data_IF_137412452187
#
_entry.id   IF_137412452187
#
_cell.length_a   1.000
_cell.length_b   1.000
_cell.length_c   1.000
_cell.angle_alpha   90.00
_cell.angle_beta   90.00
_cell.angle_gamma   90.00
#
_symmetry.space_group_name_H-M   'P 1'
#
loop_
_entity.id
_entity.type
_entity.pdbx_description
1 polymer ?
#
# COMPACT_ATOMS: atom_id res chain seq x y z
N UNK A 1 20.09 15.01 -6.84
CA UNK A 1 18.71 13.95 -6.90
C UNK A 1 18.70 13.75 -5.54
N UNK A 2 17.24 13.52 -5.46
CA UNK A 2 17.09 12.80 -4.58
C UNK A 2 15.82 11.77 -4.55
N UNK A 3 15.69 10.86 -3.61
CA UNK A 3 14.74 9.89 -3.71
C UNK A 3 14.18 9.42 -2.37
N UNK A 4 12.89 9.03 -2.22
CA UNK A 4 12.46 8.86 -0.80
C UNK A 4 11.62 7.24 -1.86
N UNK A 5 12.22 6.48 -0.22
CA UNK A 5 11.56 5.24 -0.21
C UNK A 5 10.63 4.76 1.21
N UNK A 6 9.80 4.64 0.99
CA UNK A 6 8.98 3.61 2.71
C UNK A 6 8.43 1.94 1.84
N UNK A 7 9.24 1.23 2.96
CA UNK A 7 8.91 0.03 2.82
C UNK A 7 7.66 -0.42 3.55
N UNK A 8 6.70 -0.87 2.90
CA UNK A 8 4.71 -1.00 3.26
C UNK A 8 4.93 -2.71 4.05
N UNK A 9 4.70 -3.00 4.83
CA UNK A 9 4.07 -4.42 5.49
C UNK A 9 2.75 -4.05 6.03
N UNK A 10 2.14 -5.06 5.76
CA UNK A 10 0.14 -5.14 6.67
C UNK A 10 0.20 -6.27 7.13
N UNK A 11 0.07 -6.17 8.79
CA UNK A 11 -0.10 -7.07 9.56
C UNK A 11 -1.50 -7.32 10.06
N UNK A 12 -1.86 -8.71 9.88
CA UNK A 12 -3.39 -8.73 10.09
C UNK A 12 -3.48 -8.68 11.53
N UNK A 13 -4.39 -8.11 12.19
CA UNK A 13 -4.44 -8.20 13.88
C UNK A 13 -6.02 -8.61 13.91
N UNK A 14 -6.47 -8.86 12.94
CA UNK A 14 -8.14 -9.13 13.33
C UNK A 14 -8.06 -10.77 13.79
N UNK A 15 -9.53 -11.18 13.84
CA UNK A 15 -9.52 -12.82 13.74
C UNK A 15 -10.01 -13.60 12.95
N UNK A 16 -10.06 -12.91 11.74
CA UNK A 16 -10.47 -13.53 10.37
C UNK A 16 -9.67 -12.97 9.24
N UNK A 17 -9.18 -13.96 8.66
CA UNK A 17 -8.70 -13.46 7.38
C UNK A 17 -8.95 -12.57 6.50
N UNK A 18 -8.09 -11.97 5.23
CA UNK A 18 -8.72 -10.71 4.96
C UNK A 18 -8.02 -10.93 3.52
N UNK A 19 -8.37 -10.37 2.82
CA UNK A 19 -7.10 -9.09 1.79
C UNK A 19 -6.88 -7.68 2.49
N UNK A 20 -6.08 -7.42 1.58
CA UNK A 20 -5.37 -6.42 1.66
C UNK A 20 -4.87 -5.33 0.40
N UNK A 21 -5.23 -3.83 0.27
CA UNK A 21 -4.87 -2.82 -0.74
C UNK A 21 -4.20 -2.08 -0.12
N UNK A 22 -3.33 -1.31 -0.88
CA UNK A 22 -2.29 0.09 -0.02
C UNK A 22 -2.36 1.16 -1.49
N UNK A 23 -2.73 1.96 -0.87
CA UNK A 23 -2.24 3.45 -1.74
C UNK A 23 -1.59 4.39 -1.37
N UNK A 24 -1.15 5.41 -1.86
CA UNK A 24 -0.01 6.65 -1.72
C UNK A 24 -0.40 7.65 -1.95
N UNK A 25 -0.79 8.50 -2.07
CA UNK A 25 -0.75 10.14 -1.83
C UNK A 25 0.40 10.94 -1.42
N UNK A 26 0.86 11.70 -2.46
CA UNK A 26 2.20 12.14 -2.86
C UNK A 26 1.84 13.75 -3.08
N UNK A 27 0.49 14.37 -2.98
CA UNK A 27 0.39 15.36 -3.73
C UNK A 27 1.17 15.75 -5.59
N UNK A 28 0.00 16.98 -5.69
CA UNK A 28 0.52 17.46 -7.08
C UNK A 28 1.64 17.14 -8.04
N UNK A 29 2.36 17.59 -6.81
CA UNK A 29 4.56 18.12 -7.08
C UNK A 29 4.43 16.54 -7.80
N UNK A 30 4.32 15.43 -6.95
CA UNK A 30 5.36 14.53 -6.69
C UNK A 30 4.06 13.46 -7.07
N UNK A 31 3.23 13.30 -7.25
CA UNK A 31 2.30 11.95 -7.72
C UNK A 31 2.58 11.40 -8.95
N UNK A 32 3.24 12.32 -9.52
CA UNK A 32 3.90 11.92 -10.81
C UNK A 32 5.28 10.48 -10.88
N UNK A 33 5.77 11.00 -10.04
CA UNK A 33 6.65 10.42 -9.64
C UNK A 33 6.20 9.29 -8.62
N UNK A 34 5.70 9.11 -8.34
CA UNK A 34 5.52 7.71 -7.82
C UNK A 34 5.64 6.32 -7.95
N UNK A 35 6.41 5.84 -7.38
CA UNK A 35 6.01 4.40 -7.84
C UNK A 35 6.13 3.44 -6.92
N UNK A 36 5.83 2.07 -7.28
CA UNK A 36 5.74 1.11 -6.45
C UNK A 36 6.78 -0.05 -7.25
N UNK A 37 7.00 -0.82 -6.54
CA UNK A 37 7.99 -2.53 -6.43
C UNK A 37 7.69 -3.24 -5.73
N UNK A 38 7.77 -4.51 -5.86
CA UNK A 38 7.49 -5.77 -5.15
C UNK A 38 7.92 -6.83 -5.63
N UNK A 39 9.73 -6.71 -4.99
CA UNK A 39 9.97 -8.26 -5.26
C UNK A 39 9.15 -9.41 -5.39
N UNK A 40 8.40 -10.15 -4.52
CA UNK A 40 7.80 -10.96 -4.40
C UNK A 40 6.78 -10.77 -5.59
N UNK A 41 6.70 -9.94 -6.41
CA UNK A 41 5.39 -10.19 -7.69
C UNK A 41 4.18 -10.31 -6.87
N UNK A 42 3.42 -10.23 -5.50
CA UNK A 42 2.79 -10.10 -5.13
C UNK A 42 1.46 -9.41 -5.00
N UNK A 43 1.99 -7.95 -5.57
CA UNK A 43 1.15 -6.46 -5.04
C UNK A 43 0.50 -6.21 -6.96
N UNK A 44 -0.19 -6.36 -6.71
CA UNK A 44 -1.12 -6.08 -8.55
C UNK A 44 -1.38 -4.58 -8.38
N UNK A 45 -1.10 -3.87 -9.09
CA UNK A 45 -1.60 -2.44 -9.46
C UNK A 45 -3.13 -2.23 -9.66
N UNK A 46 -4.28 -1.77 -9.19
CA UNK A 46 -5.97 -1.63 -9.76
C UNK A 46 -6.21 -0.51 -10.51
N UNK A 47 -7.05 -0.45 -11.06
CA UNK A 47 -7.48 0.91 -11.67
C UNK A 47 -7.75 1.79 -10.99
N UNK A 48 -8.07 2.01 -9.90
CA UNK A 48 -8.56 2.82 -8.63
C UNK A 48 -6.99 3.37 -8.58
N UNK A 49 -6.08 2.93 -8.38
CA UNK A 49 -4.96 3.45 -8.01
C UNK A 49 -4.02 3.03 -6.74
N UNK A 50 -5.00 1.77 -6.23
CA UNK A 50 -4.50 0.94 -5.61
C UNK A 50 -3.74 -0.05 -5.66
N UNK A 51 -2.75 -0.46 -4.72
CA UNK A 51 -2.15 -1.92 -5.19
C UNK A 51 -2.58 -2.73 -4.36
N UNK A 52 -2.84 -4.14 -4.81
CA UNK A 52 -3.48 -5.63 -3.85
C UNK A 52 -3.03 -6.35 -3.95
N UNK A 53 -2.93 -6.57 -2.93
CA UNK A 53 -2.21 -7.86 -2.66
C UNK A 53 -2.92 -9.15 -2.93
N UNK A 54 -2.05 -10.15 -3.50
CA UNK A 54 -2.43 -11.04 -4.38
C UNK A 54 -3.27 -12.52 -3.35
N UNK A 55 -2.10 -12.42 -2.00
CA UNK A 55 -2.81 -13.85 -1.09
C UNK A 55 -4.07 -13.57 -0.30
N UNK A 56 -4.56 -14.29 0.38
CA UNK A 56 -5.31 -14.06 1.64
C UNK A 56 -4.49 -13.88 2.74
N UNK A 57 -4.70 -12.91 3.89
CA UNK A 57 -3.42 -12.30 4.57
C UNK A 57 -4.63 -13.05 6.21
N UNK A 58 -3.96 -14.48 6.87
CA UNK A 58 -4.04 -14.98 7.73
C UNK A 58 -4.22 -14.25 8.78
N UNK A 59 -4.66 -14.14 9.72
CA UNK A 59 -4.88 -13.60 11.45
C UNK A 59 -3.37 -13.61 11.91
N UNK A 60 -3.18 -12.67 12.12
CA UNK A 60 -1.47 -12.70 12.74
C UNK A 60 -0.67 -12.38 11.75
N UNK A 61 -1.02 -12.69 10.36
CA UNK A 61 0.09 -12.88 9.45
C UNK A 61 0.01 -12.01 8.76
N UNK A 62 1.34 -11.36 7.90
CA UNK A 62 1.96 -10.54 7.60
C UNK A 62 1.81 -10.77 5.80
N UNK A 63 1.78 -9.30 5.08
CA UNK A 63 2.11 -9.02 3.56
C UNK A 63 3.59 -9.32 3.14
N UNK A 64 4.28 -9.53 1.71
CA UNK A 64 5.16 -9.12 1.75
C UNK A 64 5.24 -7.38 1.78
N UNK A 65 6.99 -7.52 1.44
CA UNK A 65 7.00 -6.01 1.44
C UNK A 65 6.50 -5.01 0.00
N UNK A 66 6.02 -3.87 0.10
CA UNK A 66 5.86 -3.57 -0.89
C UNK A 66 6.34 -1.89 -1.15
N UNK A 67 7.40 -1.42 -2.06
CA UNK A 67 8.05 -0.69 -1.84
C UNK A 67 7.35 0.80 -2.59
N UNK A 68 7.28 1.57 -2.22
CA UNK A 68 7.26 3.03 -2.38
C UNK A 68 7.63 4.06 -2.65
N UNK A 69 8.03 4.79 -4.20
CA UNK A 69 9.03 5.36 -3.99
C UNK A 69 9.15 7.17 -4.78
N UNK A 70 9.80 7.66 -4.16
CA UNK A 70 9.32 9.26 -5.65
C UNK A 70 10.58 9.35 -6.04
N UNK A 71 10.86 9.33 -6.86
CA UNK A 71 12.04 9.95 -7.79
C UNK A 71 12.44 11.22 -8.07
N UNK A 72 13.48 11.38 -8.59
CA UNK A 72 13.72 13.24 -9.23
C UNK A 72 13.02 14.02 -8.47
N UNK A 73 13.48 14.10 -7.04
CA UNK A 73 12.50 15.31 -6.05
C UNK A 73 13.49 16.55 -6.40
N UNK A 74 12.89 17.40 -7.23
CA UNK A 74 13.86 18.80 -7.27
C UNK A 74 13.93 19.52 -6.45
N UNK A 75 12.58 19.42 -5.60
CA UNK A 75 12.83 20.51 -4.49
C UNK A 75 13.26 20.75 -3.15
N UNK A 76 13.43 22.25 -2.83
CA UNK A 76 14.14 22.31 -1.81
C UNK A 76 13.36 21.85 -0.46
N UNK A 77 11.90 22.00 -0.62
CA UNK A 77 10.68 21.76 0.16
C UNK A 77 11.00 20.43 0.59
N UNK A 78 9.89 19.99 1.69
CA UNK A 78 9.85 18.90 2.63
C UNK A 78 8.16 18.41 1.58
N UNK A 79 7.84 17.43 1.85
CA UNK A 79 6.58 16.90 1.38
C UNK A 79 6.12 15.96 2.18
N UNK A 80 5.17 15.73 2.16
CA UNK A 80 4.23 14.52 2.89
C UNK A 80 3.81 13.49 2.04
N UNK A 81 3.47 12.24 2.16
CA UNK A 81 3.11 11.12 1.71
C UNK A 81 2.32 10.15 2.55
N UNK A 82 0.41 10.16 2.40
CA UNK A 82 -0.30 9.55 2.91
C UNK A 82 -0.26 8.58 2.31
N UNK A 83 0.24 7.14 2.94
CA UNK A 83 -0.21 5.73 2.79
C UNK A 83 -1.50 5.23 3.64
N UNK A 84 -2.39 4.52 2.60
CA UNK A 84 -3.88 4.74 2.70
C UNK A 84 -3.61 3.02 2.81
N UNK A 85 -4.14 1.94 3.66
CA UNK A 85 -4.38 0.63 3.95
C UNK A 85 -5.27 0.32 4.63
N UNK A 86 -5.86 -0.45 3.62
CA UNK A 86 -7.12 -0.83 3.92
C UNK A 86 -7.60 -2.37 3.79
N UNK A 87 -8.31 -3.16 4.30
CA UNK A 87 -8.22 -4.70 4.70
C UNK A 87 -9.87 -4.87 4.33
N UNK A 88 -10.18 -5.82 3.53
CA UNK A 88 -11.73 -6.53 3.64
C UNK A 88 -11.63 -7.94 3.90
N UNK A 89 -13.13 -8.42 4.20
CA UNK A 89 -13.53 -9.63 4.39
C UNK A 89 -13.08 -10.35 3.44
N UNK A 90 -12.93 -11.98 3.36
CA UNK A 90 -12.79 -12.89 2.43
C UNK A 90 -14.34 -13.50 2.05
N UNK A 91 -14.83 -13.50 1.69
CA UNK A 91 -16.37 -13.97 1.23
C UNK A 91 -15.79 -14.95 -0.03
N UNK A 92 -16.62 -16.54 -0.35
CA UNK A 92 -16.71 -17.44 -0.77
C UNK A 92 -17.62 -17.36 -1.88
N UNK A 93 -17.14 -17.68 -3.37
CA UNK A 93 -18.40 -17.77 -4.21
C UNK A 93 -19.21 -19.08 -4.10
N UNK A 94 -20.38 -19.36 -5.13
CA UNK A 94 -21.04 -20.54 -5.19
C UNK A 94 -19.82 -21.90 -5.26
N UNK A 95 -18.82 -21.41 -6.40
CA UNK A 95 -18.26 -22.72 -6.21
C UNK A 95 -16.62 -22.75 -5.68
N UNK A 96 -16.96 -22.10 -4.28
CA UNK A 96 -16.19 -21.88 -3.12
C UNK A 96 -14.62 -21.38 -3.43
N UNK A 97 -14.80 -20.28 -4.18
CA UNK A 97 -13.82 -19.65 -4.40
C UNK A 97 -13.46 -18.00 -3.81
N UNK A 98 -12.21 -18.10 -3.02
CA UNK A 98 -12.00 -16.67 -2.42
C UNK A 98 -12.15 -15.65 -3.07
N UNK A 99 -12.82 -14.68 -2.74
CA UNK A 99 -12.90 -12.86 -3.24
C UNK A 99 -12.82 -12.19 -2.22
N UNK A 100 -12.58 -11.06 -2.49
CA UNK A 100 -12.59 -9.66 -1.90
C UNK A 100 -13.82 -8.76 -1.98
N UNK A 101 -14.44 -8.04 -0.50
CA UNK A 101 -15.70 -7.56 -0.70
C UNK A 101 -15.57 -6.66 -0.51
N UNK A 102 -14.73 -5.17 -1.57
CA UNK A 102 -14.33 -3.64 -1.09
C UNK A 102 -15.63 -2.66 -0.61
N UNK A 103 -16.24 -3.15 -0.71
CA UNK A 103 -17.63 -2.85 -0.33
C UNK A 103 -17.67 -2.61 1.21
N UNK A 104 -16.97 -3.62 1.85
CA UNK A 104 -16.78 -3.96 3.41
C UNK A 104 -15.66 -3.85 3.85
N UNK A 105 -15.41 -2.09 3.97
CA UNK A 105 -13.90 -2.53 4.51
C UNK A 105 -13.70 -2.36 5.73
N UNK A 106 -12.82 -3.67 6.85
CA UNK A 106 -12.38 -4.03 8.03
C UNK A 106 -11.65 -2.85 8.62
N UNK A 107 -10.74 -2.83 8.01
CA UNK A 107 -9.66 -1.52 8.90
C UNK A 107 -9.23 -0.82 7.92
N UNK A 108 -9.08 0.40 7.97
CA UNK A 108 -8.33 1.58 7.53
C UNK A 108 -7.74 2.51 8.38
N UNK A 109 -6.61 2.28 7.68
CA UNK A 109 -5.28 2.65 8.49
C UNK A 109 -4.63 3.70 7.42
N UNK A 110 -3.91 4.87 7.94
CA UNK A 110 -3.21 6.09 7.13
C UNK A 110 -2.15 6.37 7.90
N UNK A 111 -1.27 6.01 7.11
CA UNK A 111 0.27 6.84 7.73
C UNK A 111 0.36 7.85 7.15
N UNK A 112 1.03 8.43 7.53
CA UNK A 112 1.90 10.24 7.02
C UNK A 112 2.69 10.49 7.34
N UNK A 113 3.82 10.24 6.33
CA UNK A 113 5.24 10.25 6.19
C UNK A 113 5.77 11.45 5.94
N UNK A 114 6.65 12.12 5.92
CA UNK A 114 7.65 13.41 5.58
C UNK A 114 8.60 12.82 5.08
N UNK A 115 8.82 13.23 3.64
CA UNK A 115 10.30 13.69 3.46
C UNK A 115 10.46 15.30 3.14
N UNK A 116 11.99 14.86 2.57
CA UNK A 116 13.16 15.98 2.96
C UNK A 116 13.65 16.14 1.85
N UNK A 117 14.41 16.80 0.49
CA UNK A 117 15.65 16.64 -0.08
C UNK A 117 16.43 15.84 0.75
N UNK A 118 16.95 14.61 -0.10
CA UNK A 118 18.64 14.14 -0.09
C UNK A 118 17.75 13.27 1.35
N UNK A 119 16.63 13.52 1.83
CA UNK A 119 16.16 11.82 2.76
C UNK A 119 15.86 10.54 2.03
N UNK A 120 16.26 9.30 3.27
CA UNK A 120 15.50 8.03 2.82
C UNK A 120 14.65 7.76 3.82
N UNK A 121 13.38 7.37 3.84
CA UNK A 121 12.72 7.50 4.58
C UNK A 121 11.92 5.73 4.55
N UNK A 122 12.62 4.85 5.45
CA UNK A 122 11.97 3.72 5.61
C UNK A 122 11.20 3.07 6.71
#
# INVERSE_FOLDING_TARGET
MSNWTKHVKVTNTGDHECYVRVKAFAGEAYQKGLSYSDEDGKWTPGEDGYYYYSDIVPPKGTTSELLIKIDNMDSESDFNVIVVQESTIVIYDSAGRPKADWNQILDVNTGNYTGSKGGDQS
#
